data_IF_547047429319
#
_entry.id   IF_547047429319
#
_cell.length_a   1.000
_cell.length_b   1.000
_cell.length_c   1.000
_cell.angle_alpha   90.00
_cell.angle_beta   90.00
_cell.angle_gamma   90.00
#
_symmetry.space_group_name_H-M   'P 1'
#
loop_
_entity.id
_entity.type
_entity.pdbx_description
1 polymer ?
#
# COMPACT_ATOMS: atom_id res chain seq x y z
N UNK A 1 19.64 -41.10 -6.68
CA UNK A 1 18.61 -40.24 -6.27
C UNK A 1 20.25 -38.90 -6.14
N UNK A 2 19.87 -37.86 -5.98
CA UNK A 2 18.82 -37.23 -5.57
C UNK A 2 18.43 -35.96 -6.48
N UNK A 3 16.88 -35.49 -6.98
CA UNK A 3 16.20 -34.23 -7.38
C UNK A 3 16.87 -33.43 -7.27
N UNK A 4 17.27 -32.20 -8.18
CA UNK A 4 17.07 -30.30 -8.07
C UNK A 4 16.07 -30.01 -7.44
N UNK A 5 16.16 -29.56 -6.08
CA UNK A 5 15.01 -28.66 -5.56
C UNK A 5 15.04 -27.45 -6.07
N UNK A 6 13.97 -26.72 -7.19
CA UNK A 6 13.71 -25.97 -7.28
C UNK A 6 12.69 -24.88 -6.42
N UNK A 7 13.86 -24.30 -5.57
CA UNK A 7 13.33 -23.29 -4.77
C UNK A 7 12.30 -22.14 -5.26
N UNK A 8 10.63 -22.61 -5.51
CA UNK A 8 9.87 -21.82 -5.23
C UNK A 8 9.32 -20.20 -4.79
N UNK A 9 9.62 -19.29 -5.12
CA UNK A 9 9.51 -17.82 -4.19
C UNK A 9 8.04 -17.93 -3.81
N UNK A 10 7.95 -17.89 -2.48
CA UNK A 10 6.60 -17.81 -1.81
C UNK A 10 5.99 -16.22 -2.04
N UNK A 11 4.79 -16.37 -2.24
CA UNK A 11 3.62 -15.23 -2.19
C UNK A 11 2.99 -15.17 -1.30
N UNK A 12 2.83 -14.16 0.10
CA UNK A 12 2.77 -12.31 -0.52
C UNK A 12 1.09 -12.16 -0.14
N UNK A 13 0.25 -12.02 0.56
CA UNK A 13 -1.18 -11.76 0.80
C UNK A 13 -1.76 -11.38 1.99
N UNK A 14 -3.10 -10.67 2.06
CA UNK A 14 -4.47 -9.95 2.50
C UNK A 14 -5.36 -9.59 1.12
N UNK A 15 -6.83 -10.63 1.34
CA UNK A 15 -8.07 -10.61 0.74
C UNK A 15 -8.12 -12.14 -0.05
N UNK A 16 -9.73 -11.98 0.26
CA UNK A 16 -9.99 -13.72 -0.36
C UNK A 16 -9.50 -13.98 -1.56
N UNK A 17 -8.66 -15.25 -1.51
CA UNK A 17 -8.05 -15.83 -3.18
C UNK A 17 -9.20 -16.46 -3.68
N UNK A 18 -10.16 -17.71 -2.59
CA UNK A 18 -10.90 -18.39 -3.47
C UNK A 18 -12.20 -17.85 -4.10
N UNK A 19 -12.32 -18.25 -5.45
CA UNK A 19 -12.99 -17.74 -6.43
C UNK A 19 -14.82 -17.75 -5.89
N UNK A 20 -14.91 -18.92 -4.99
CA UNK A 20 -15.98 -19.26 -4.11
C UNK A 20 -16.60 -18.19 -3.47
N UNK A 21 -15.32 -17.42 -2.65
CA UNK A 21 -15.56 -16.88 -1.68
C UNK A 21 -15.57 -14.96 -2.23
N UNK A 22 -15.83 -14.97 -3.56
CA UNK A 22 -15.85 -14.12 -4.26
C UNK A 22 -17.51 -13.85 -4.69
N UNK A 23 -18.11 -12.29 -4.75
CA UNK A 23 -19.04 -12.40 -5.57
C UNK A 23 -18.57 -12.31 -6.70
N UNK A 24 -19.77 -13.36 -7.47
CA UNK A 24 -19.73 -13.17 -8.89
C UNK A 24 -19.58 -11.87 -9.82
N UNK A 25 -18.80 -11.74 -10.47
CA UNK A 25 -19.10 -10.59 -10.92
C UNK A 25 -19.17 -9.09 -10.19
N UNK A 26 -18.88 -9.44 -9.27
CA UNK A 26 -18.67 -7.90 -8.38
C UNK A 26 -20.16 -7.27 -7.94
N UNK A 27 -20.88 -8.28 -8.32
CA UNK A 27 -22.66 -8.15 -8.48
C UNK A 27 -22.83 -8.77 -6.59
N UNK A 28 -23.35 -7.66 -5.81
CA UNK A 28 -23.83 -7.96 -4.44
C UNK A 28 -25.31 -7.79 -4.35
N UNK A 29 -26.11 -8.44 -4.37
CA UNK A 29 -27.27 -8.44 -3.92
C UNK A 29 -27.61 -8.49 -2.52
N UNK A 30 -28.74 -7.28 -2.25
CA UNK A 30 -28.68 -7.19 -0.86
C UNK A 30 -30.03 -6.39 -0.30
N UNK A 31 -30.56 -7.19 0.66
CA UNK A 31 -31.77 -6.61 1.67
C UNK A 31 -31.64 -6.18 2.63
N UNK A 32 -32.49 -4.46 3.15
CA UNK A 32 -32.20 -3.88 4.24
C UNK A 32 -33.42 -4.24 4.73
N UNK A 33 -33.07 -4.49 6.07
CA UNK A 33 -34.00 -4.66 7.04
C UNK A 33 -35.18 -3.57 7.25
N UNK A 34 -36.48 -3.98 7.57
CA UNK A 34 -37.72 -2.79 7.48
C UNK A 34 -37.29 -1.72 9.06
N UNK A 35 -35.91 -2.24 10.17
CA UNK A 35 -36.00 -1.15 11.18
C UNK A 35 -34.97 0.25 10.94
N UNK A 36 -34.18 0.25 9.91
CA UNK A 36 -33.92 1.19 9.22
C UNK A 36 -34.70 2.32 9.08
N UNK A 37 -34.37 3.54 9.26
CA UNK A 37 -35.18 4.85 9.19
C UNK A 37 -34.48 5.04 7.99
N UNK A 38 -34.64 6.23 7.61
CA UNK A 38 -34.86 6.71 6.08
C UNK A 38 -33.43 7.51 6.30
N UNK A 39 -32.77 8.34 7.18
CA UNK A 39 -31.70 8.84 7.63
C UNK A 39 -30.53 7.80 7.47
N UNK A 40 -30.99 6.24 8.05
CA UNK A 40 -29.87 5.48 8.00
C UNK A 40 -29.51 4.91 6.78
N UNK A 41 -30.92 4.17 6.01
CA UNK A 41 -31.06 3.87 4.54
C UNK A 41 -30.17 5.10 3.70
N UNK A 42 -30.17 6.78 3.67
CA UNK A 42 -29.53 7.14 3.34
C UNK A 42 -28.37 7.24 3.30
N UNK A 43 -27.68 7.52 4.83
CA UNK A 43 -26.10 6.89 5.03
C UNK A 43 -26.27 5.35 4.46
N UNK A 44 -26.63 3.97 4.27
CA UNK A 44 -26.12 3.35 3.75
C UNK A 44 -26.38 3.29 2.30
N UNK A 45 -26.78 4.28 1.07
CA UNK A 45 -26.84 4.44 0.10
C UNK A 45 -25.70 5.26 -0.45
N UNK A 46 -25.26 6.26 0.63
CA UNK A 46 -23.90 6.92 0.15
C UNK A 46 -22.96 6.00 0.51
N UNK A 47 -22.57 5.04 1.18
CA UNK A 47 -21.84 3.98 1.67
C UNK A 47 -21.52 3.28 0.28
N UNK A 48 -22.67 2.71 -0.32
CA UNK A 48 -22.85 2.29 -1.73
C UNK A 48 -22.26 2.26 -2.43
N UNK A 49 -22.59 4.07 -2.84
CA UNK A 49 -22.57 4.99 -4.03
C UNK A 49 -20.68 5.05 -3.61
N UNK A 50 -19.98 4.89 -2.74
CA UNK A 50 -18.22 5.07 -2.47
C UNK A 50 -17.73 3.49 -3.62
N UNK A 51 -18.74 2.65 -3.04
CA UNK A 51 -17.82 1.62 -3.83
C UNK A 51 -18.46 1.76 -5.44
N UNK A 52 -19.47 1.99 -5.70
CA UNK A 52 -19.99 2.37 -7.25
C UNK A 52 -19.17 2.79 -7.71
N UNK A 53 -18.61 4.22 -7.25
CA UNK A 53 -17.68 5.18 -8.31
C UNK A 53 -16.11 4.91 -8.49
N UNK A 54 -15.47 4.37 -7.24
CA UNK A 54 -14.18 4.06 -7.57
C UNK A 54 -13.76 2.56 -7.81
N UNK A 55 -14.80 1.92 -7.82
CA UNK A 55 -14.33 0.73 -8.05
C UNK A 55 -15.67 -0.18 -9.40
N UNK A 56 -15.72 -1.31 -9.38
CA UNK A 56 -16.57 -2.06 -10.40
C UNK A 56 -17.79 -3.11 -9.48
N UNK A 57 -17.26 -2.86 -8.01
CA UNK A 57 -18.29 -3.72 -6.93
C UNK A 57 -19.93 -3.03 -7.22
N UNK A 58 -20.90 -3.73 -7.12
CA UNK A 58 -22.51 -3.10 -7.12
C UNK A 58 -23.42 -3.74 -6.24
N UNK A 59 -23.24 -2.96 -5.40
CA UNK A 59 -24.42 -3.53 -4.18
C UNK A 59 -25.66 -3.36 -4.76
N UNK A 60 -26.65 -3.69 -4.73
CA UNK A 60 -27.89 -4.31 -5.94
C UNK A 60 -29.05 -4.75 -5.13
N UNK A 61 -30.12 -4.25 -5.40
CA UNK A 61 -31.22 -4.73 -4.76
C UNK A 61 -31.70 -6.10 -4.99
N UNK A 62 -32.19 -7.20 -3.96
CA UNK A 62 -32.06 -8.66 -3.96
C UNK A 62 -33.08 -8.85 -4.98
N UNK A 63 -33.43 -9.57 -5.81
CA UNK A 63 -34.32 -10.55 -6.74
C UNK A 63 -34.40 -11.73 -6.07
N UNK A 64 -35.75 -12.38 -6.87
CA UNK A 64 -35.95 -13.88 -6.45
C UNK A 64 -34.80 -14.54 -6.81
N UNK A 65 -34.75 -14.07 -7.49
CA UNK A 65 -33.46 -15.15 -8.57
C UNK A 65 -31.65 -15.48 -7.91
N UNK A 66 -31.60 -14.38 -7.00
CA UNK A 66 -30.43 -14.40 -5.91
C UNK A 66 -30.84 -15.12 -4.91
N UNK A 67 -29.94 -16.40 -4.82
CA UNK A 67 -29.87 -17.25 -4.00
C UNK A 67 -29.06 -17.09 -2.88
N UNK A 68 -27.64 -15.92 -3.17
CA UNK A 68 -26.66 -15.63 -2.28
C UNK A 68 -26.42 -13.51 -2.11
N UNK A 69 -27.14 -13.43 -0.95
CA UNK A 69 -27.43 -12.08 -0.94
C UNK A 69 -27.01 -11.27 0.43
N UNK A 70 -26.59 -10.33 1.09
CA UNK A 70 -26.66 -10.05 1.91
C UNK A 70 -27.83 -9.25 2.42
N UNK A 71 -27.86 -9.58 3.77
CA UNK A 71 -28.83 -9.38 4.71
C UNK A 71 -28.59 -8.06 5.78
N UNK A 72 -28.91 -6.75 5.54
CA UNK A 72 -28.08 -5.75 5.98
C UNK A 72 -28.98 -5.42 7.58
N UNK A 73 -28.79 -5.51 8.46
CA UNK A 73 -29.85 -5.25 10.34
C UNK A 73 -29.29 -5.24 11.21
N UNK A 74 -30.25 -4.74 11.92
CA UNK A 74 -29.07 -4.37 13.24
C UNK A 74 -29.85 -6.06 14.19
N UNK A 75 -28.88 -6.37 14.01
CA UNK A 75 -28.40 -7.75 14.54
C UNK A 75 -27.71 -7.77 16.49
N UNK A 76 -26.33 -7.18 15.94
CA UNK A 76 -25.78 -7.27 17.46
C UNK A 76 -24.50 -6.66 17.09
N UNK A 77 -24.29 -5.45 17.56
CA UNK A 77 -22.91 -4.20 17.14
C UNK A 77 -22.56 -4.46 15.50
N UNK A 78 -21.06 -4.45 15.22
CA UNK A 78 -20.83 -3.76 13.79
C UNK A 78 -20.10 -5.39 13.49
N UNK A 79 -20.60 -6.12 12.73
CA UNK A 79 -19.92 -7.28 11.66
C UNK A 79 -20.81 -7.40 10.70
N UNK A 80 -19.55 -8.29 9.84
CA UNK A 80 -20.27 -9.31 8.49
C UNK A 80 -18.52 -10.34 8.23
N UNK A 81 -19.17 -10.99 7.74
CA UNK A 81 -18.84 -12.40 7.27
C UNK A 81 -17.82 -12.07 6.22
N UNK A 82 -16.21 -12.51 5.84
CA UNK A 82 -15.32 -12.00 4.78
C UNK A 82 -15.89 -12.75 3.57
N UNK A 83 -16.50 -12.04 2.66
CA UNK A 83 -16.40 -12.57 1.14
C UNK A 83 -17.93 -12.80 0.86
N UNK A 84 -18.32 -13.56 0.04
CA UNK A 84 -19.40 -14.60 -0.10
C UNK A 84 -19.63 -16.24 0.69
N UNK A 85 -19.82 -16.24 1.57
CA UNK A 85 -20.53 -17.21 2.39
C UNK A 85 -21.71 -18.09 1.52
N UNK A 86 -22.22 -17.73 1.09
CA UNK A 86 -23.45 -18.28 0.04
C UNK A 86 -24.79 -17.98 1.39
N UNK A 87 -26.16 -18.22 0.38
CA UNK A 87 -27.31 -18.17 1.04
C UNK A 87 -27.25 -17.13 1.11
N UNK A 88 -28.11 -16.38 2.34
CA UNK A 88 -28.36 -15.74 3.22
C UNK A 88 -27.31 -15.60 4.10
N UNK A 89 -26.41 -14.49 4.16
CA UNK A 89 -25.80 -14.09 5.30
C UNK A 89 -25.81 -12.92 5.59
N UNK A 90 -25.63 -12.28 7.19
CA UNK A 90 -26.03 -11.51 8.05
C UNK A 90 -24.81 -10.32 7.85
N UNK A 91 -24.96 -8.42 7.46
CA UNK A 91 -24.22 -7.64 7.84
C UNK A 91 -24.72 -7.05 8.88
N UNK A 92 -24.52 -6.95 10.37
CA UNK A 92 -24.66 -6.16 11.34
C UNK A 92 -24.56 -4.62 11.27
N UNK A 93 -25.47 -3.87 11.24
CA UNK A 93 -25.12 -2.10 11.65
C UNK A 93 -25.98 -1.97 12.83
N UNK A 94 -25.69 -2.43 13.74
CA UNK A 94 -26.91 -1.92 15.04
C UNK A 94 -26.82 -0.25 15.44
N UNK A 95 -27.74 0.48 16.27
CA UNK A 95 -27.40 1.89 16.46
C UNK A 95 -26.31 2.25 16.50
N UNK A 96 -25.28 1.83 17.21
CA UNK A 96 -23.92 2.41 17.37
C UNK A 96 -22.58 2.13 16.18
N UNK A 97 -23.37 1.56 14.95
CA UNK A 97 -22.45 1.20 14.12
C UNK A 97 -22.85 2.73 12.94
N UNK A 98 -24.16 3.19 13.06
CA UNK A 98 -24.99 3.71 11.81
C UNK A 98 -24.13 5.03 11.60
N UNK A 99 -22.33 4.82 11.48
CA UNK A 99 -21.49 6.25 11.04
C UNK A 99 -21.31 5.81 9.23
N UNK A 100 -20.91 6.30 8.49
CA UNK A 100 -20.47 6.38 7.37
C UNK A 100 -18.96 5.68 6.99
N UNK A 101 -18.20 5.65 7.87
CA UNK A 101 -16.84 4.94 8.24
C UNK A 101 -16.98 3.20 8.84
N UNK A 102 -17.71 3.09 9.48
CA UNK A 102 -18.41 1.69 9.99
C UNK A 102 -18.31 1.02 8.79
N UNK A 103 -19.64 2.05 8.00
CA UNK A 103 -20.56 0.94 7.18
C UNK A 103 -19.70 0.63 6.16
N UNK A 104 -18.67 1.43 5.69
CA UNK A 104 -18.07 0.81 4.14
C UNK A 104 -16.80 -0.28 4.77
N UNK A 105 -16.25 -0.10 6.26
CA UNK A 105 -15.41 -0.89 6.74
C UNK A 105 -16.46 -1.99 6.43
N UNK A 106 -17.44 -2.83 7.42
CA UNK A 106 -18.60 -4.01 7.25
C UNK A 106 -18.85 -4.14 6.05
N UNK A 107 -18.92 -2.91 4.96
CA UNK A 107 -19.28 -3.67 3.54
C UNK A 107 -18.07 -3.89 2.57
N UNK A 108 -17.00 -3.98 3.31
CA UNK A 108 -15.21 -3.91 2.58
C UNK A 108 -15.28 -5.73 3.18
N UNK A 109 -15.24 -6.04 4.50
CA UNK A 109 -15.57 -7.44 4.70
C UNK A 109 -16.39 -8.15 3.93
N UNK A 110 -17.90 -7.44 3.81
CA UNK A 110 -18.61 -8.26 2.62
C UNK A 110 -17.77 -8.50 1.56
N UNK A 111 -17.19 -7.74 0.92
CA UNK A 111 -16.56 -8.04 -0.10
C UNK A 111 -15.12 -8.69 -0.32
N UNK A 112 -14.74 -9.07 1.12
CA UNK A 112 -13.77 -10.00 1.22
C UNK A 112 -12.38 -9.86 1.45
N UNK A 113 -12.23 -8.72 2.46
CA UNK A 113 -11.49 -8.27 2.88
C UNK A 113 -10.90 -8.59 4.76
N UNK A 114 -10.01 -9.23 4.67
CA UNK A 114 -9.69 -9.27 6.45
C UNK A 114 -9.51 -7.95 6.45
N UNK A 115 -9.05 -7.55 8.20
CA UNK A 115 -8.53 -6.72 8.57
C UNK A 115 -6.85 -6.72 8.25
N UNK A 116 -6.43 -5.06 7.99
CA UNK A 116 -5.30 -4.76 7.67
C UNK A 116 -4.03 -5.66 8.55
N UNK A 117 -4.63 -5.66 9.37
CA UNK A 117 -3.23 -5.97 11.10
C UNK A 117 -3.34 -7.92 10.94
N UNK A 118 -4.23 -8.60 10.22
CA UNK A 118 -4.32 -9.88 10.31
C UNK A 118 -3.48 -10.25 9.42
N UNK A 119 -2.83 -9.28 8.51
CA UNK A 119 -1.69 -9.76 7.03
C UNK A 119 -0.32 -10.84 7.74
N UNK A 120 0.10 -11.77 7.18
CA UNK A 120 0.84 -12.58 7.09
C UNK A 120 2.43 -11.53 7.39
N UNK A 121 2.28 -10.58 7.14
CA UNK A 121 3.50 -10.06 6.90
C UNK A 121 3.33 -8.40 8.10
N UNK A 122 2.38 -8.45 8.82
CA UNK A 122 1.96 -7.85 9.71
C UNK A 122 3.26 -7.63 10.92
N UNK A 123 3.96 -8.25 11.23
CA UNK A 123 4.79 -8.26 12.30
C UNK A 123 6.04 -7.33 11.69
N UNK A 124 5.93 -7.29 10.04
CA UNK A 124 7.16 -6.16 9.50
C UNK A 124 6.54 -4.64 9.71
N UNK A 125 5.70 -4.81 10.15
CA UNK A 125 4.77 -3.17 10.29
C UNK A 125 4.30 -2.94 11.97
N UNK A 126 3.70 -3.86 12.37
CA UNK A 126 3.81 -3.62 14.06
C UNK A 126 4.02 -4.69 14.71
N UNK A 127 3.81 -4.24 15.62
CA UNK A 127 3.79 -4.93 16.89
C UNK A 127 2.73 -5.04 17.84
N UNK A 128 2.27 -6.51 18.26
CA UNK A 128 1.24 -7.12 18.63
C UNK A 128 1.32 -7.04 20.70
N UNK A 129 0.72 -6.03 21.54
CA UNK A 129 1.13 -5.99 22.28
C UNK A 129 0.60 -6.90 23.37
N UNK A 130 0.62 -8.19 23.15
CA UNK A 130 -0.78 -9.43 24.17
C UNK A 130 -0.61 -9.30 25.28
N UNK A 131 0.21 -8.67 26.27
CA UNK A 131 -0.04 -8.60 27.62
C UNK A 131 -1.11 -7.30 27.78
N UNK A 132 -1.65 -6.83 26.91
CA UNK A 132 -2.43 -5.21 26.86
C UNK A 132 -3.89 -5.91 26.43
N UNK A 133 -3.70 -7.27 25.62
CA UNK A 133 -5.47 -7.28 24.85
C UNK A 133 -6.13 -8.19 25.65
N UNK A 134 -7.23 -7.96 25.88
CA UNK A 134 -8.14 -8.66 26.95
C UNK A 134 -8.18 -10.51 26.16
N UNK A 135 -8.05 -11.56 26.96
CA UNK A 135 -7.80 -12.81 27.01
C UNK A 135 -8.54 -13.54 26.43
N UNK A 136 -10.04 -13.29 26.30
CA UNK A 136 -11.21 -13.84 25.67
C UNK A 136 -11.07 -12.94 23.94
N UNK A 137 -10.03 -12.13 23.78
CA UNK A 137 -10.10 -11.46 22.33
C UNK A 137 -8.93 -11.86 21.46
N UNK A 138 -8.18 -12.63 22.13
CA UNK A 138 -6.70 -12.95 21.26
C UNK A 138 -7.05 -13.51 19.88
N UNK A 139 -7.83 -14.77 19.37
CA UNK A 139 -8.39 -14.27 18.32
C UNK A 139 -8.31 -13.52 16.99
N UNK A 140 -8.89 -12.25 17.80
CA UNK A 140 -9.36 -11.15 16.99
C UNK A 140 -7.95 -10.79 16.51
N UNK A 141 -6.84 -10.67 17.24
CA UNK A 141 -5.47 -10.58 16.38
C UNK A 141 -4.53 -11.70 15.86
N UNK A 142 -4.97 -12.92 15.17
CA UNK A 142 -4.47 -13.89 14.84
C UNK A 142 -4.23 -13.48 13.40
N UNK A 143 -3.18 -13.99 12.86
CA UNK A 143 -2.73 -13.70 10.93
C UNK A 143 -3.90 -14.88 10.17
N UNK A 144 -4.14 -14.33 9.33
CA UNK A 144 -4.82 -15.13 8.53
C UNK A 144 -4.43 -15.95 7.56
N UNK A 145 -4.33 -16.90 7.24
CA UNK A 145 -3.65 -17.85 6.91
C UNK A 145 -3.48 -17.90 5.54
N UNK A 146 -1.94 -18.01 4.98
CA UNK A 146 -1.49 -17.74 3.55
C UNK A 146 -1.97 -18.76 2.50
N UNK A 147 -3.32 -19.73 3.29
CA UNK A 147 -4.04 -20.58 2.07
C UNK A 147 -5.14 -19.54 2.00
N UNK A 148 -5.71 -18.61 2.41
CA UNK A 148 -6.98 -17.68 2.19
C UNK A 148 -6.75 -16.42 2.11
N UNK A 149 -6.03 -15.64 2.31
CA UNK A 149 -5.69 -14.36 1.86
C UNK A 149 -4.60 -13.99 0.85
N UNK A 150 -5.09 -12.60 -0.11
CA UNK A 150 -4.05 -12.14 -0.99
C UNK A 150 -4.05 -10.95 -1.07
N UNK A 151 -2.71 -9.98 -1.18
CA UNK A 151 -2.75 -8.76 -0.57
C UNK A 151 -2.62 -7.95 -2.07
N UNK A 152 -2.30 -8.60 -2.87
CA UNK A 152 -2.58 -8.43 -4.55
C UNK A 152 -1.26 -7.35 -4.70
N UNK A 153 -0.65 -7.77 -4.22
CA UNK A 153 1.01 -6.87 -4.63
C UNK A 153 1.09 -5.85 -3.83
N UNK A 154 0.30 -5.47 -2.70
CA UNK A 154 0.19 -3.85 -2.39
C UNK A 154 1.05 -4.10 -1.18
N UNK A 155 2.10 -2.82 -0.64
CA UNK A 155 2.36 -2.48 0.41
C UNK A 155 1.21 -3.10 1.70
N UNK A 156 2.16 -2.83 2.98
CA UNK A 156 1.27 -2.69 4.19
C UNK A 156 0.70 -1.03 3.98
N UNK A 157 -0.68 -1.32 4.59
CA UNK A 157 -1.00 0.02 4.75
C UNK A 157 -1.97 0.52 5.81
N UNK A 158 -1.16 1.66 6.79
CA UNK A 158 -1.25 1.91 7.84
C UNK A 158 -2.77 2.93 7.84
N UNK A 159 -3.11 3.41 6.65
CA UNK A 159 -3.95 3.84 6.34
C UNK A 159 -5.47 3.71 5.97
N UNK A 160 -5.66 2.16 5.83
CA UNK A 160 -6.65 1.26 5.43
C UNK A 160 -7.58 1.12 6.17
N UNK A 161 -8.55 1.39 5.47
CA UNK A 161 -10.01 1.49 6.53
C UNK A 161 -10.17 0.08 7.39
N UNK A 162 -9.65 -1.16 6.70
CA UNK A 162 -9.72 -2.40 7.04
C UNK A 162 -8.67 -2.49 8.32
N UNK A 163 -7.95 -1.46 9.08
CA UNK A 163 -6.66 -1.33 10.23
C UNK A 163 -7.61 -1.28 11.41
N UNK A 164 -7.37 -1.96 12.42
CA UNK A 164 -7.96 -1.87 13.98
C UNK A 164 -6.82 -0.33 14.42
N UNK A 165 -7.60 0.26 15.27
CA UNK A 165 -7.07 1.12 16.19
C UNK A 165 -5.80 0.80 16.81
N UNK A 166 -4.88 1.28 17.35
CA UNK A 166 -3.97 0.70 18.29
C UNK A 166 -4.30 0.28 19.91
N UNK A 167 -5.87 0.89 20.28
CA UNK A 167 -6.18 0.04 21.48
C UNK A 167 -7.39 -0.38 21.53
N UNK A 168 -7.69 -1.50 20.22
CA UNK A 168 -8.52 -2.62 20.13
C UNK A 168 -8.70 -3.65 21.47
N UNK A 169 -9.61 -3.70 21.54
CA UNK A 169 -10.02 -4.83 22.41
C UNK A 169 -8.87 -4.77 23.84
N UNK A 170 -8.40 -3.60 24.37
CA UNK A 170 -7.44 -3.05 25.54
C UNK A 170 -8.24 -3.52 26.61
N UNK A 171 -7.47 -4.37 27.55
CA UNK A 171 -8.01 -4.69 29.18
C UNK A 171 -7.59 -3.42 29.86
N UNK A 172 -6.96 -2.87 29.69
CA UNK A 172 -6.21 -1.68 30.07
C UNK A 172 -5.86 -0.43 30.09
N UNK A 173 -6.34 0.10 29.12
CA UNK A 173 -6.60 1.07 28.55
C UNK A 173 -5.01 1.50 28.05
N UNK A 174 -4.11 0.60 27.43
CA UNK A 174 -2.74 1.12 27.04
C UNK A 174 -2.87 0.16 25.44
N UNK A 175 -1.79 0.84 24.79
CA UNK A 175 -1.88 0.11 23.45
C UNK A 175 -2.04 -1.22 23.18
N UNK A 176 -2.67 -1.88 22.32
CA UNK A 176 -2.72 -3.43 21.90
C UNK A 176 -1.57 -3.76 20.69
N UNK A 177 -1.66 -2.43 19.76
CA UNK A 177 -0.94 -2.64 18.82
C UNK A 177 -0.18 -1.27 18.78
N UNK A 178 0.96 -1.12 18.33
CA UNK A 178 2.43 -0.26 18.01
C UNK A 178 2.65 -0.14 16.64
N UNK A 179 2.60 0.85 15.76
CA UNK A 179 3.39 0.71 14.40
C UNK A 179 5.01 0.56 14.36
N UNK A 180 5.85 -0.12 13.92
CA UNK A 180 7.57 0.15 13.60
C UNK A 180 8.20 1.27 13.48
N UNK A 181 6.95 2.12 12.75
CA UNK A 181 7.26 3.64 12.25
C UNK A 181 6.46 4.00 13.20
N UNK A 182 6.69 4.76 14.35
CA UNK A 182 6.44 5.67 15.70
C UNK A 182 5.67 6.47 14.98
N UNK A 183 5.50 7.27 14.41
CA UNK A 183 4.64 8.17 13.88
C UNK A 183 2.99 7.41 12.81
N UNK A 184 3.01 6.54 12.77
CA UNK A 184 2.26 5.81 11.95
C UNK A 184 1.39 4.92 13.72
N UNK A 185 1.24 4.92 14.35
CA UNK A 185 0.72 4.30 16.23
C UNK A 185 -0.42 4.86 15.85
N UNK A 186 -0.53 6.69 15.92
CA UNK A 186 -1.31 7.22 15.77
C UNK A 186 -2.25 7.46 14.47
N UNK A 187 -2.40 6.87 13.83
CA UNK A 187 -2.79 7.01 12.17
C UNK A 187 -3.39 5.67 11.96
N UNK A 188 -3.44 4.62 12.64
CA UNK A 188 -3.97 3.09 12.49
C UNK A 188 -5.15 3.46 13.10
N UNK A 189 -6.28 3.07 12.57
CA UNK A 189 -7.70 2.94 12.83
C UNK A 189 -8.24 4.73 12.95
N UNK A 190 -7.67 5.37 12.19
CA UNK A 190 -8.20 6.85 12.33
C UNK A 190 -9.03 7.13 10.70
N UNK A 191 -8.94 6.22 9.35
CA UNK A 191 -9.86 6.49 8.46
C UNK A 191 -11.04 6.48 8.30
N UNK A 192 -11.27 7.51 7.80
CA UNK A 192 -12.63 7.90 7.75
C UNK A 192 -13.47 7.54 6.01
N UNK A 193 -12.81 7.26 5.33
CA UNK A 193 -12.76 6.71 3.89
C UNK A 193 -11.52 5.80 3.69
N UNK A 194 -12.06 5.48 2.18
CA UNK A 194 -11.08 4.43 1.28
C UNK A 194 -9.54 5.34 1.57
N UNK A 195 -8.40 4.20 1.81
CA UNK A 195 -7.71 4.64 0.78
C UNK A 195 -6.66 4.31 -0.34
N UNK A 196 -6.52 5.15 -0.76
CA UNK A 196 -5.94 4.76 -2.54
C UNK A 196 -5.49 3.13 -2.54
N UNK A 197 -4.99 2.38 -1.38
CA UNK A 197 -4.50 1.26 -1.26
C UNK A 197 -6.04 0.20 -1.24
N UNK A 198 -6.59 0.66 -0.54
CA UNK A 198 -7.78 -0.31 -0.57
C UNK A 198 -8.37 0.29 -1.71
N UNK A 199 -9.15 1.00 -2.66
CA UNK A 199 -9.65 0.87 -3.60
C UNK A 199 -8.65 0.26 -4.92
N UNK A 200 -7.26 0.38 -5.14
CA UNK A 200 -6.54 -0.48 -5.65
C UNK A 200 -6.76 -1.94 -5.43
N UNK A 201 -6.51 -2.76 -4.08
CA UNK A 201 -6.94 -4.02 -3.73
C UNK A 201 -8.31 -4.62 -4.12
N UNK A 202 -9.65 -4.11 -3.95
CA UNK A 202 -10.68 -4.06 -4.77
C UNK A 202 -10.48 -3.84 -6.02
N UNK A 203 -10.22 -3.27 -6.66
CA UNK A 203 -10.13 -3.30 -8.48
C UNK A 203 -9.18 -4.84 -8.78
N UNK A 204 -8.07 -4.69 -8.35
CA UNK A 204 -7.07 -5.83 -8.54
C UNK A 204 -8.03 -7.18 -8.27
N UNK A 205 -8.69 -7.48 -7.37
CA UNK A 205 -9.43 -8.63 -6.69
C UNK A 205 -10.80 -8.75 -7.19
N UNK A 206 -11.17 -7.80 -8.47
CA UNK A 206 -12.34 -7.64 -9.29
C UNK A 206 -12.48 -7.61 -10.30
N UNK A 207 -11.39 -7.70 -11.09
CA UNK A 207 -10.40 -7.51 -12.23
C UNK A 207 -11.39 -6.14 -12.85
N UNK A 208 -11.11 -4.81 -12.24
CA UNK A 208 -12.30 -3.56 -12.71
C UNK A 208 -11.34 -3.27 -14.00
N UNK A 209 -12.15 -2.89 -15.21
CA UNK A 209 -11.36 -2.40 -15.91
C UNK A 209 -10.72 -1.26 -16.27
N UNK A 210 -10.23 -0.98 -16.94
CA UNK A 210 -9.18 0.22 -16.98
C UNK A 210 -10.07 1.35 -16.47
N UNK A 211 -11.17 1.54 -16.98
CA UNK A 211 -12.26 2.74 -16.89
C UNK A 211 -12.41 3.43 -15.02
N UNK A 212 -11.81 2.55 -14.44
CA UNK A 212 -12.42 2.46 -13.25
C UNK A 212 -10.87 2.80 -12.29
N UNK A 213 -10.11 2.98 -12.85
CA UNK A 213 -8.86 3.25 -12.08
C UNK A 213 -9.12 4.93 -11.74
N UNK A 214 -9.44 5.42 -10.46
CA UNK A 214 -9.06 7.06 -9.92
C UNK A 214 -7.68 7.45 -10.58
N UNK A 215 -8.30 8.63 -10.86
CA UNK A 215 -7.04 9.75 -11.33
C UNK A 215 -5.39 9.29 -10.70
N UNK A 216 -6.10 8.94 -9.59
CA UNK A 216 -4.38 8.55 -8.81
C UNK A 216 -3.29 7.66 -9.81
N UNK A 217 -3.60 6.80 -10.61
CA UNK A 217 -2.84 5.74 -11.23
C UNK A 217 -1.83 6.90 -12.73
N UNK A 218 -2.95 7.56 -13.06
CA UNK A 218 -2.45 8.35 -14.12
C UNK A 218 -1.17 8.92 -14.16
N UNK A 219 -1.11 9.40 -12.62
CA UNK A 219 0.12 10.21 -12.20
C UNK A 219 1.33 9.17 -11.96
N UNK A 220 1.36 8.25 -11.82
CA UNK A 220 2.19 7.05 -11.31
C UNK A 220 2.94 6.58 -12.85
N UNK A 221 2.65 6.27 -13.99
CA UNK A 221 3.31 5.64 -15.18
C UNK A 221 2.92 6.13 -16.24
N UNK A 222 3.53 7.33 -16.85
CA UNK A 222 3.49 7.10 -18.48
C UNK A 222 4.07 6.16 -19.23
N UNK A 223 3.48 5.39 -20.23
CA UNK A 223 3.93 4.74 -20.84
C UNK A 223 5.52 4.98 -21.59
N UNK A 224 6.09 3.76 -21.26
CA UNK A 224 7.29 4.28 -22.31
C UNK A 224 7.03 4.03 -23.06
N UNK A 225 7.54 4.88 -24.80
CA UNK A 225 7.73 4.35 -26.13
C UNK A 225 8.77 3.71 -26.21
N UNK A 226 9.45 2.67 -26.83
CA UNK A 226 10.14 2.27 -26.89
C UNK A 226 10.91 2.45 -28.27
N UNK A 227 11.85 3.28 -27.76
CA UNK A 227 12.77 3.74 -28.92
C UNK A 227 14.58 3.61 -29.25
N UNK A 228 14.96 3.33 -29.92
CA UNK A 228 16.07 2.48 -30.45
C UNK A 228 17.67 3.44 -29.76
N UNK A 229 18.20 2.88 -29.62
CA UNK A 229 19.64 3.31 -28.57
C UNK A 229 20.21 4.84 -29.95
N UNK A 230 20.40 5.97 -29.43
CA UNK A 230 20.54 7.33 -29.87
C UNK A 230 22.40 7.09 -29.42
N UNK A 231 23.55 7.17 -30.27
CA UNK A 231 24.33 7.48 -29.31
C UNK A 231 25.34 8.67 -28.99
N UNK A 232 25.70 8.55 -28.05
CA UNK A 232 25.83 9.57 -26.95
C UNK A 232 27.18 10.56 -27.42
N UNK A 233 26.77 11.96 -27.26
CA UNK A 233 27.47 13.32 -27.60
C UNK A 233 27.85 13.94 -26.25
N UNK A 234 28.97 13.81 -26.43
CA UNK A 234 29.45 14.68 -24.74
C UNK A 234 29.78 16.03 -24.56
N UNK A 235 28.75 16.44 -23.32
CA UNK A 235 28.54 17.89 -22.92
C UNK A 235 29.64 17.77 -21.81
N UNK A 236 30.77 18.72 -21.38
CA UNK A 236 31.74 18.82 -20.71
C UNK A 236 30.97 19.93 -19.59
N UNK A 237 30.53 19.65 -18.37
CA UNK A 237 30.30 20.65 -17.44
C UNK A 237 31.61 21.31 -16.62
N UNK A 238 31.28 22.10 -15.69
CA UNK A 238 32.57 22.97 -15.34
C UNK A 238 32.79 22.53 -14.02
N UNK A 239 33.99 23.08 -13.30
CA UNK A 239 35.29 22.27 -12.57
C UNK A 239 34.99 21.63 -11.46
N UNK A 240 35.82 20.64 -10.86
CA UNK A 240 35.66 19.28 -9.89
C UNK A 240 36.91 20.35 -9.32
N UNK A 241 36.33 20.14 -7.51
CA UNK A 241 37.31 19.83 -6.42
C UNK A 241 37.28 18.88 -6.12
N UNK A 242 38.77 18.30 -5.92
CA UNK A 242 38.85 17.20 -5.65
C UNK A 242 39.05 16.76 -4.09
N UNK A 243 38.28 15.88 -3.68
CA UNK A 243 38.59 15.71 -1.59
C UNK A 243 38.93 14.42 -2.11
N UNK A 244 39.77 13.61 -0.80
CA UNK A 244 40.36 13.16 -0.87
C UNK A 244 39.38 11.56 -0.14
N UNK A 245 38.03 12.04 0.55
CA UNK A 245 37.41 11.78 1.33
C UNK A 245 35.93 11.58 1.45
N UNK A 246 35.65 11.30 -0.10
CA UNK A 246 34.50 11.51 -1.36
C UNK A 246 33.58 9.81 -1.12
N UNK A 247 33.32 9.68 0.09
CA UNK A 247 32.70 8.39 0.69
C UNK A 247 31.51 8.40 1.38
N UNK A 248 30.86 7.67 1.24
CA UNK A 248 28.72 7.96 1.70
C UNK A 248 29.07 7.73 3.20
N UNK A 249 28.85 8.35 4.21
CA UNK A 249 28.73 7.82 5.37
C UNK A 249 27.91 6.96 6.36
N UNK A 250 26.67 6.39 5.10
CA UNK A 250 25.81 5.62 5.24
C UNK A 250 25.60 4.90 4.07
N UNK A 251 24.95 3.66 4.49
CA UNK A 251 24.36 2.62 3.14
C UNK A 251 23.67 2.70 2.71
N UNK A 252 22.46 3.90 3.37
CA UNK A 252 20.93 4.18 2.87
C UNK A 252 20.82 5.37 2.07
N UNK A 253 22.00 5.54 1.38
CA UNK A 253 21.72 7.26 0.51
C UNK A 253 20.82 6.78 -0.61
N UNK A 254 20.31 5.56 -1.14
CA UNK A 254 19.47 5.25 -2.13
C UNK A 254 18.76 5.39 -2.24
N UNK A 255 17.94 5.26 -0.65
CA UNK A 255 16.26 5.86 -0.37
C UNK A 255 16.16 7.37 -0.61
N UNK A 256 17.14 8.08 -0.57
CA UNK A 256 16.87 9.33 -0.45
C UNK A 256 17.54 10.52 -1.65
N UNK A 257 17.83 9.73 -2.96
CA UNK A 257 18.43 10.30 -3.74
C UNK A 257 17.76 11.33 -4.47
N UNK A 258 16.31 11.21 -4.36
CA UNK A 258 14.75 12.16 -4.84
C UNK A 258 15.58 13.05 -3.94
N UNK A 259 16.45 13.29 -2.88
CA UNK A 259 16.72 14.75 -1.86
C UNK A 259 17.92 15.27 -2.45
N UNK A 260 18.52 14.86 -3.40
CA UNK A 260 20.29 15.00 -3.49
C UNK A 260 19.70 16.55 -4.03
N UNK A 261 18.62 17.20 -5.22
CA UNK A 261 18.47 18.48 -5.42
C UNK A 261 17.56 19.38 -4.36
N UNK A 262 17.21 19.14 -3.44
CA UNK A 262 16.10 19.90 -2.15
C UNK A 262 17.43 20.71 -1.43
N UNK A 263 16.69 21.52 -1.92
CA UNK A 263 17.51 23.09 -0.89
C UNK A 263 17.20 22.87 0.42
N UNK A 264 16.25 22.12 0.58
CA UNK A 264 16.49 21.65 2.86
C UNK A 264 16.82 20.94 2.65
N UNK A 265 17.13 20.07 1.87
CA UNK A 265 18.30 18.59 2.68
C UNK A 265 19.11 18.78 2.21
N UNK A 266 19.94 19.68 1.62
CA UNK A 266 21.47 19.77 0.65
C UNK A 266 22.46 19.82 1.60
N UNK A 267 22.71 20.19 2.83
CA UNK A 267 23.07 20.15 3.99
C UNK A 267 23.46 18.69 4.39
N UNK A 268 22.03 18.25 4.70
CA UNK A 268 22.19 16.62 5.18
C UNK A 268 22.49 15.83 3.82
N UNK A 269 22.48 15.90 2.60
CA UNK A 269 22.71 15.22 2.13
C UNK A 269 24.20 15.20 1.57
N UNK A 270 25.01 16.36 1.46
CA UNK A 270 26.34 16.89 1.38
C UNK A 270 27.26 15.81 2.64
N UNK A 271 26.91 15.82 4.03
CA UNK A 271 27.24 15.15 5.05
C UNK A 271 27.60 13.99 4.85
N UNK A 272 26.16 13.32 4.61
CA UNK A 272 26.02 11.95 4.82
C UNK A 272 25.83 11.00 2.80
N UNK A 273 25.82 11.57 2.20
CA UNK A 273 25.57 10.82 1.06
C UNK A 273 26.02 11.97 -0.19
N UNK A 274 27.32 12.49 0.18
CA UNK A 274 28.24 13.29 -0.74
C UNK A 274 28.24 12.48 -1.81
N UNK A 275 28.97 11.34 -1.93
CA UNK A 275 28.88 10.58 -3.27
C UNK A 275 27.68 10.07 -3.90
N UNK A 276 26.90 9.56 -3.51
CA UNK A 276 25.75 9.08 -4.06
C UNK A 276 24.87 10.49 -4.51
N UNK A 277 25.06 11.20 -4.56
CA UNK A 277 24.39 13.10 -4.88
C UNK A 277 25.08 13.43 -5.64
N UNK A 278 26.61 12.62 -6.03
CA UNK A 278 27.43 13.40 -7.03
C UNK A 278 27.99 14.84 -6.38
N UNK A 279 27.80 14.98 -5.11
CA UNK A 279 28.48 16.10 -4.52
C UNK A 279 30.36 16.52 -4.79
N UNK A 280 31.31 15.24 -4.40
CA UNK A 280 31.93 15.05 -4.81
C UNK A 280 32.20 13.19 -5.34
N UNK A 281 33.83 13.64 -6.00
CA UNK A 281 34.16 12.22 -6.44
C UNK A 281 35.86 11.58 -6.25
N UNK A 282 35.94 10.37 -5.65
CA UNK A 282 36.38 9.97 -5.10
C UNK A 282 37.89 9.59 -6.27
N UNK A 283 39.37 10.02 -6.06
CA UNK A 283 40.22 9.94 -6.75
C UNK A 283 40.72 8.88 -7.27
N UNK A 284 39.99 7.51 -7.40
CA UNK A 284 40.05 5.92 -7.61
C UNK A 284 39.27 6.06 -8.87
N UNK A 285 38.79 6.86 -9.05
CA UNK A 285 38.11 7.09 -10.80
C UNK A 285 38.52 8.51 -11.86
N UNK A 286 39.38 8.69 -11.01
CA UNK A 286 40.36 9.58 -11.80
C UNK A 286 41.21 8.82 -12.81
N UNK A 287 40.60 8.21 -14.17
CA UNK A 287 41.80 7.83 -15.58
C UNK A 287 42.60 8.77 -15.65
N UNK A 288 43.94 8.11 -15.57
CA UNK A 288 45.41 9.02 -15.63
C UNK A 288 45.28 9.55 -17.40
N UNK A 289 45.59 10.71 -17.27
CA UNK A 289 45.55 11.47 -18.55
C UNK A 289 45.88 10.66 -19.47
N UNK A 290 44.91 10.23 -20.95
CA UNK A 290 45.62 9.84 -22.39
C UNK A 290 47.18 10.58 -22.82
N UNK A 291 48.12 10.20 -22.48
CA UNK A 291 49.21 10.99 -23.33
C UNK A 291 48.81 10.91 -24.86
N UNK A 292 48.52 12.18 -25.40
CA UNK A 292 48.20 12.49 -26.80
C UNK A 292 49.53 12.18 -26.85
N UNK A 293 49.70 11.76 -28.31
CA UNK A 293 51.12 12.20 -29.62
C UNK A 293 52.04 13.11 -29.42
N UNK A 294 52.93 13.35 -29.52
CA UNK A 294 54.04 14.74 -29.61
C UNK A 294 53.27 15.07 -30.96
N UNK A 295 53.15 16.09 -31.20
CA UNK A 295 52.95 17.01 -32.41
C UNK A 295 53.22 18.94 -32.44
N UNK A 296 54.60 19.32 -32.81
CA UNK A 296 55.00 20.18 -33.17
C UNK A 296 54.75 21.31 -31.61
N UNK A 297 55.98 21.87 -31.21
CA UNK A 297 56.41 22.83 -30.68
C UNK A 297 57.11 23.89 -31.83
N UNK A 298 55.90 25.30 -32.00
CA UNK A 298 56.84 26.09 -32.75
C UNK A 298 56.55 27.40 -31.52
N UNK A 299 57.83 27.53 -30.76
CA UNK A 299 58.47 28.62 -30.17
C UNK A 299 58.73 29.40 -31.03
N UNK A 300 58.47 30.60 -31.00
CA UNK A 300 58.75 32.18 -31.80
C UNK A 300 59.04 33.31 -30.07
N UNK A 301 60.08 33.82 -29.92
CA UNK A 301 60.18 35.37 -29.47
C UNK A 301 61.23 34.47 -28.74
N UNK A 302 62.84 34.94 -28.29
CA UNK A 302 63.31 36.48 -28.93
C UNK A 302 64.38 36.64 -28.08
N UNK A 303 65.09 37.49 -28.92
CA UNK A 303 66.26 38.59 -28.29
C UNK A 303 67.71 37.64 -28.08
N UNK A 304 69.25 38.24 -28.73
CA UNK A 304 70.29 37.83 -28.10
C UNK A 304 71.33 37.32 -29.00
#
# INVERSE_FOLDING_TARGET
MPFQKTRRKGARRNGVITGIKKWPNGRIPYMISGQYTERERALLARSFQEYHKRTCIRFVPRTPLDRDYLYIGKIDGCFSDVGRAGGRQELSLDDGCMQYDTAIHELMHSVGFYHEHERWDRDNHIRILWQNIDRDAYDQFGKVDLSESSYYGQVYDYYSIMHYDSLAFSKNGLETMVARRPEMTVVIGSAIDFSPTDVLKMNLMYQCGENVIPDVVEKIVPPLPLSPPVPAVPIQGPPVVEDDDCVDKTNLCWRWLDRCGSFFFEKIMKEFCALSCGYCIPKSKVAAPVKAAKGASASYLQLG
#
